data_IF_138649721812
#
_entry.id   IF_138649721812
#
_cell.length_a   1.000
_cell.length_b   1.000
_cell.length_c   1.000
_cell.angle_alpha   90.00
_cell.angle_beta   90.00
_cell.angle_gamma   90.00
#
_symmetry.space_group_name_H-M   'P 1'
#
loop_
_entity.id
_entity.type
_entity.pdbx_description
1 polymer ?
#
# COMPACT_ATOMS: atom_id res chain seq x y z
N UNK A 1 -19.02 -41.91 -43.27
CA UNK A 1 -19.93 -41.29 -42.57
C UNK A 1 -18.95 -40.12 -41.29
N UNK A 2 -19.10 -38.86 -41.49
CA UNK A 2 -18.26 -38.07 -40.90
C UNK A 2 -19.08 -36.69 -40.66
N UNK A 3 -19.97 -36.52 -39.81
CA UNK A 3 -21.03 -35.37 -39.58
C UNK A 3 -20.27 -34.25 -38.83
N UNK A 4 -19.95 -33.21 -38.64
CA UNK A 4 -19.79 -31.73 -38.41
C UNK A 4 -19.67 -30.80 -38.73
N UNK A 5 -20.82 -30.34 -38.81
CA UNK A 5 -21.05 -28.99 -39.41
C UNK A 5 -20.19 -27.98 -38.87
N UNK A 6 -19.61 -26.74 -39.31
CA UNK A 6 -19.34 -25.59 -39.29
C UNK A 6 -19.97 -24.49 -39.77
N UNK A 7 -21.23 -23.91 -39.15
CA UNK A 7 -21.81 -23.05 -40.31
C UNK A 7 -21.35 -21.62 -38.73
N UNK A 8 -20.90 -21.04 -39.36
CA UNK A 8 -20.49 -19.52 -38.98
C UNK A 8 -20.41 -18.43 -40.35
N UNK A 9 -21.62 -17.91 -40.74
CA UNK A 9 -21.81 -16.97 -41.63
C UNK A 9 -21.64 -15.79 -41.68
N UNK A 10 -20.36 -14.92 -42.70
CA UNK A 10 -20.29 -13.73 -42.96
C UNK A 10 -22.23 -12.96 -43.11
N UNK A 11 -21.98 -11.59 -41.87
CA UNK A 11 -22.86 -10.91 -42.48
C UNK A 11 -22.00 -9.17 -41.69
N UNK A 12 -21.77 -8.33 -42.65
CA UNK A 12 -21.47 -7.03 -42.18
C UNK A 12 -22.24 -5.72 -42.40
N UNK A 13 -22.08 -4.75 -42.32
CA UNK A 13 -22.59 -3.73 -42.38
C UNK A 13 -23.23 -2.61 -41.59
N UNK A 14 -22.69 -1.77 -41.02
CA UNK A 14 -22.58 -0.11 -40.55
C UNK A 14 -24.46 0.45 -40.22
N UNK A 15 -24.57 0.81 -39.34
CA UNK A 15 -24.94 2.54 -38.95
C UNK A 15 -24.01 2.81 -37.81
N UNK A 16 -23.92 4.20 -38.00
CA UNK A 16 -23.54 4.90 -36.96
C UNK A 16 -24.32 5.26 -35.69
N UNK A 17 -23.77 5.35 -34.27
CA UNK A 17 -24.15 6.03 -33.06
C UNK A 17 -23.27 6.50 -32.48
N UNK A 18 -23.73 8.19 -32.63
CA UNK A 18 -22.87 8.86 -32.11
C UNK A 18 -23.40 8.97 -30.64
N UNK A 19 -22.46 8.78 -29.63
CA UNK A 19 -23.31 8.88 -27.91
C UNK A 19 -21.79 9.29 -27.03
N UNK A 20 -21.11 10.24 -26.97
CA UNK A 20 -20.65 11.31 -26.31
C UNK A 20 -21.00 11.24 -25.01
N UNK A 21 -20.94 10.77 -23.76
CA UNK A 21 -20.77 11.03 -22.62
C UNK A 21 -20.38 10.32 -21.55
N UNK A 22 -19.06 11.06 -21.02
CA UNK A 22 -19.07 10.94 -19.73
C UNK A 22 -19.25 9.84 -18.68
N UNK A 23 -17.53 9.04 -18.42
CA UNK A 23 -18.02 8.02 -17.62
C UNK A 23 -16.79 7.73 -17.58
N UNK A 24 -15.46 8.11 -17.06
CA UNK A 24 -14.12 7.99 -16.42
C UNK A 24 -15.19 7.72 -14.30
N UNK A 25 -15.47 6.79 -14.19
CA UNK A 25 -15.96 5.92 -13.34
C UNK A 25 -14.41 6.16 -12.12
N UNK A 26 -14.46 7.39 -11.43
CA UNK A 26 -13.59 7.36 -10.55
C UNK A 26 -13.39 5.76 -9.95
N UNK A 27 -11.91 5.85 -9.85
CA UNK A 27 -11.11 5.25 -9.42
C UNK A 27 -11.37 5.97 -7.14
N UNK A 28 -11.75 4.94 -6.58
CA UNK A 28 -12.29 5.10 -5.16
C UNK A 28 -10.91 6.42 -5.12
N UNK A 29 -10.88 7.88 -5.23
CA UNK A 29 -10.04 8.41 -4.33
C UNK A 29 -10.56 8.08 -2.70
N UNK A 30 -9.52 6.71 -2.24
CA UNK A 30 -9.29 6.44 -1.10
C UNK A 30 -8.63 7.62 -0.13
N UNK A 31 -9.69 8.27 -0.14
CA UNK A 31 -9.36 9.42 0.91
C UNK A 31 -8.11 8.95 1.99
N UNK A 32 -7.06 9.66 1.60
CA UNK A 32 -6.23 9.47 2.84
C UNK A 32 -6.56 10.04 3.94
N UNK A 33 -6.97 8.69 5.06
CA UNK A 33 -7.27 9.12 6.44
C UNK A 33 -6.12 9.73 6.52
N UNK A 34 -5.89 11.27 7.45
CA UNK A 34 -4.83 11.70 7.79
C UNK A 34 -3.50 10.64 8.39
N UNK A 35 -2.79 10.49 7.58
CA UNK A 35 -2.29 9.56 8.28
C UNK A 35 -0.90 10.02 9.14
N UNK A 36 -1.95 9.16 10.11
CA UNK A 36 -1.60 8.91 11.44
C UNK A 36 -0.27 8.68 11.28
N UNK A 37 0.60 9.69 12.02
CA UNK A 37 2.25 9.58 12.07
C UNK A 37 2.88 8.27 12.91
N UNK A 38 3.41 7.56 12.22
CA UNK A 38 4.09 6.70 12.78
C UNK A 38 5.07 7.23 13.54
N UNK A 39 4.96 7.15 14.58
CA UNK A 39 6.14 7.77 15.75
C UNK A 39 7.17 6.02 16.18
N UNK A 40 8.09 6.06 16.37
CA UNK A 40 9.07 4.77 16.76
C UNK A 40 9.91 5.20 18.39
N UNK A 41 9.32 4.13 19.36
CA UNK A 41 10.11 4.79 20.34
C UNK A 41 11.34 3.64 20.74
N UNK A 42 12.41 4.11 21.52
CA UNK A 42 12.98 2.95 21.62
C UNK A 42 13.43 2.68 23.08
N UNK A 43 12.98 1.43 23.08
CA UNK A 43 13.47 0.90 25.16
C UNK A 43 14.50 0.56 25.33
N UNK A 44 15.56 1.34 26.11
CA UNK A 44 16.57 1.28 27.01
C UNK A 44 16.69 0.66 28.00
N UNK A 45 17.30 -0.26 28.00
CA UNK A 45 17.86 -0.90 29.55
C UNK A 45 19.46 -1.01 29.51
N UNK A 46 19.92 -0.86 30.83
CA UNK A 46 21.26 -0.57 31.20
C UNK A 46 22.76 -0.34 29.49
N UNK A 47 21.48 0.28 28.88
CA UNK A 47 22.15 1.30 28.05
C UNK A 47 22.35 1.16 27.07
N UNK A 48 21.89 -0.30 26.70
CA UNK A 48 21.07 -1.17 25.34
C UNK A 48 20.10 -0.84 24.78
N UNK A 49 19.67 -0.80 23.87
CA UNK A 49 18.00 -0.74 23.36
C UNK A 49 17.60 -2.45 23.40
N UNK A 50 16.89 -2.61 23.79
CA UNK A 50 16.17 -4.22 23.74
C UNK A 50 14.93 -4.29 23.15
N UNK A 51 13.76 -3.11 22.78
CA UNK A 51 12.91 -3.28 22.11
C UNK A 51 12.63 -1.94 21.44
N UNK A 52 11.87 -2.02 20.35
CA UNK A 52 10.91 -0.41 19.36
C UNK A 52 9.81 -0.79 18.92
N UNK A 53 9.23 0.41 20.02
CA UNK A 53 8.00 0.12 19.33
C UNK A 53 7.59 1.31 18.74
N UNK A 54 6.50 0.51 17.47
CA UNK A 54 5.68 1.22 16.68
C UNK A 54 4.24 1.77 17.23
N UNK A 55 4.51 3.09 17.16
CA UNK A 55 3.00 4.09 17.50
C UNK A 55 2.64 4.51 16.62
N UNK A 56 1.33 4.26 16.26
CA UNK A 56 0.76 5.16 15.32
C UNK A 56 -0.23 6.09 16.16
N UNK A 57 -0.02 7.70 16.57
CA UNK A 57 -0.26 8.73 17.17
C UNK A 57 0.00 7.91 18.99
N UNK A 58 -1.40 7.65 19.53
CA UNK A 58 -0.96 7.16 20.70
C UNK A 58 -1.42 5.62 21.09
N UNK A 59 -1.40 4.79 19.65
CA UNK A 59 -1.89 3.72 19.60
C UNK A 59 -0.53 2.61 19.52
N UNK A 60 -0.07 1.66 20.25
CA UNK A 60 1.13 0.55 20.01
C UNK A 60 0.58 -0.15 19.45
N UNK A 61 1.55 -0.36 17.58
CA UNK A 61 0.97 -1.36 16.74
C UNK A 61 1.42 -2.31 16.81
N UNK A 62 2.81 -2.42 17.19
CA UNK A 62 3.75 -3.70 17.35
C UNK A 62 5.17 -3.07 17.86
N UNK A 63 5.81 -4.42 18.51
CA UNK A 63 7.40 -4.46 18.85
C UNK A 63 8.02 -5.27 17.76
N UNK A 64 9.49 -4.30 17.59
CA UNK A 64 9.80 -4.74 16.89
C UNK A 64 11.47 -4.44 17.30
N UNK A 65 12.07 -5.94 17.06
CA UNK A 65 13.48 -6.17 17.20
C UNK A 65 14.52 -5.36 16.94
N UNK A 66 15.38 -4.53 17.65
CA UNK A 66 16.34 -4.03 17.62
C UNK A 66 17.63 -4.42 16.48
N UNK A 67 17.70 -5.38 16.44
CA UNK A 67 18.67 -6.27 15.76
C UNK A 67 17.98 -6.86 14.77
N UNK A 68 16.93 -6.69 14.33
CA UNK A 68 16.31 -7.21 12.94
C UNK A 68 16.66 -6.05 11.88
N UNK A 69 17.13 -6.34 10.65
CA UNK A 69 16.79 -5.21 9.72
C UNK A 69 16.42 -4.46 9.95
N UNK A 70 15.09 -4.27 10.32
CA UNK A 70 13.79 -2.84 10.39
C UNK A 70 14.38 -2.49 11.83
N UNK A 71 14.82 -2.66 12.67
CA UNK A 71 14.76 -1.84 13.86
C UNK A 71 16.24 -1.20 13.81
N UNK A 72 17.35 -1.98 13.29
CA UNK A 72 18.52 -1.49 12.48
C UNK A 72 18.48 0.14 11.58
N UNK A 73 17.71 -0.04 11.03
CA UNK A 73 17.28 1.10 9.57
C UNK A 73 16.52 2.39 10.88
N UNK A 74 15.15 1.86 11.71
CA UNK A 74 14.63 3.15 12.97
C UNK A 74 15.66 3.49 13.33
N UNK A 75 16.84 2.47 13.50
CA UNK A 75 17.96 2.91 14.68
C UNK A 75 18.47 3.93 14.15
N UNK A 76 19.49 3.69 13.01
CA UNK A 76 20.27 4.13 12.26
C UNK A 76 19.43 6.01 12.01
N UNK A 77 18.24 6.28 11.37
CA UNK A 77 17.56 7.27 10.98
C UNK A 77 17.26 8.22 12.45
N UNK A 78 16.83 7.20 13.44
CA UNK A 78 16.62 7.89 15.31
C UNK A 78 17.83 8.59 15.22
N UNK A 79 19.14 7.82 15.52
CA UNK A 79 20.52 8.75 15.47
C UNK A 79 21.06 9.88 14.59
N UNK A 80 20.28 10.06 13.51
CA UNK A 80 20.77 10.58 12.44
C UNK A 80 19.75 12.12 12.86
N UNK A 81 18.76 12.07 13.31
CA UNK A 81 17.73 13.23 13.16
C UNK A 81 17.65 13.50 15.06
N UNK A 82 18.03 12.97 16.06
CA UNK A 82 18.60 13.17 17.19
C UNK A 82 20.09 13.89 17.47
N UNK A 83 20.74 14.23 16.87
CA UNK A 83 21.98 14.59 16.84
C UNK A 83 22.33 16.15 17.24
N UNK A 84 21.24 16.91 17.09
CA UNK A 84 21.44 18.47 16.68
C UNK A 84 20.78 19.33 18.39
#
# INVERSE_FOLDING_TARGET
MNMAENENAVGGAADEGAGQAGGAAAAPEAKAAPAEEITYHAVEKDGQVTAIWEMQGRKHLRTIDPRSRQGQEILRLYTAEHGE
#
